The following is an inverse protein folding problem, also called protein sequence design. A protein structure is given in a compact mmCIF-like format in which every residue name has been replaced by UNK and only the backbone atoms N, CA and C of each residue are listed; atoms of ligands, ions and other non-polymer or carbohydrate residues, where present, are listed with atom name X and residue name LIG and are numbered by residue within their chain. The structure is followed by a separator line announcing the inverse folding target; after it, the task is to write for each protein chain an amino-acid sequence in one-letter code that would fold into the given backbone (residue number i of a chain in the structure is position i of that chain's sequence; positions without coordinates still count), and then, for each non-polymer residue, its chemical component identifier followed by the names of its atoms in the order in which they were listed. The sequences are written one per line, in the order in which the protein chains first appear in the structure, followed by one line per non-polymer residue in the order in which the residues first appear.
data_IF_056604402833
#
_entry.id   IF_056604402833
#
_cell.length_a   1.000
_cell.length_b   1.000
_cell.length_c   1.000
_cell.angle_alpha   90.00
_cell.angle_beta   90.00
_cell.angle_gamma   90.00
#
_symmetry.space_group_name_H-M   'P 1'
#
loop_
_entity.id
_entity.type
_entity.pdbx_description
1 polymer ?
#
# COMPACT_ATOMS: atom_id res chain seq x y z
N UNK A 1 -3.11 -19.90 8.30
CA UNK A 1 -3.70 -19.95 9.47
C UNK A 1 -3.01 -19.64 10.91
N UNK A 2 -3.27 -18.62 11.59
CA UNK A 2 -2.42 -18.49 12.94
C UNK A 2 -3.86 -18.66 13.94
N UNK A 3 -3.16 -19.66 15.11
CA UNK A 3 -4.44 -19.84 16.35
C UNK A 3 -3.87 -18.63 17.15
N UNK A 4 -4.95 -17.65 17.91
CA UNK A 4 -4.67 -16.80 19.02
C UNK A 4 -5.99 -17.21 19.60
N UNK A 5 -6.27 -17.94 21.08
CA UNK A 5 -7.20 -18.11 21.46
C UNK A 5 -7.52 -16.86 22.75
N UNK A 6 -6.60 -15.80 22.73
CA UNK A 6 -6.52 -14.58 24.09
C UNK A 6 -8.25 -14.01 23.90
N UNK A 7 -8.59 -14.02 22.35
CA UNK A 7 -9.62 -12.85 22.21
C UNK A 7 -10.94 -13.62 21.39
N UNK A 8 -12.23 -14.09 22.07
CA UNK A 8 -13.07 -14.64 21.69
C UNK A 8 -13.67 -14.20 19.51
N UNK A 9 -12.20 -14.21 18.67
CA UNK A 9 -12.70 -13.14 17.48
C UNK A 9 -11.68 -13.56 16.49
N UNK A 10 -12.33 -14.12 15.21
CA UNK A 10 -11.02 -14.37 14.62
C UNK A 10 -10.93 -13.61 13.06
N UNK A 11 -10.02 -13.21 12.68
CA UNK A 11 -9.85 -12.33 11.05
C UNK A 11 -10.04 -13.21 9.80
N UNK A 12 -11.02 -13.00 9.14
CA UNK A 12 -10.61 -14.01 7.79
C UNK A 12 -10.52 -12.94 6.87
N UNK A 13 -8.78 -12.88 5.80
CA UNK A 13 -8.55 -12.22 5.20
C UNK A 13 -8.67 -12.85 3.64
N UNK A 14 -9.41 -12.55 2.83
CA UNK A 14 -8.83 -12.65 1.16
C UNK A 14 -7.83 -11.85 0.60
N UNK A 15 -6.52 -12.37 0.21
CA UNK A 15 -5.77 -11.24 -0.51
C UNK A 15 -5.43 -11.99 -2.21
N UNK A 16 -6.15 -11.48 -2.79
CA UNK A 16 -5.84 -11.60 -4.08
C UNK A 16 -5.06 -10.53 -4.56
N UNK A 17 -4.25 -11.44 -5.58
CA UNK A 17 -2.70 -10.98 -6.17
C UNK A 17 -3.14 -10.05 -7.26
N UNK A 18 -3.35 -8.83 -7.43
CA UNK A 18 -4.10 -8.06 -8.32
C UNK A 18 -4.20 -6.79 -7.40
N UNK A 19 -3.55 -5.61 -8.22
CA UNK A 19 -3.63 -4.08 -7.79
C UNK A 19 -3.64 -3.48 -8.87
N UNK A 20 -3.59 -2.35 -8.80
CA UNK A 20 -3.20 -1.00 -9.77
C UNK A 20 -2.30 -1.43 -10.67
N UNK A 21 -1.65 -2.08 -10.32
CA UNK A 21 0.18 -2.34 -11.15
C UNK A 21 -0.36 -3.56 -12.41
N UNK A 22 -1.50 -3.95 -12.25
CA UNK A 22 -2.07 -4.96 -13.28
C UNK A 22 -3.04 -4.43 -14.47
N UNK A 23 -3.78 -3.00 -13.79
CA UNK A 23 -3.97 -1.95 -15.10
C UNK A 23 -3.16 -1.20 -15.63
N UNK A 24 -4.05 -1.57 -17.34
CA UNK A 24 -3.25 -0.55 -18.43
C UNK A 24 -3.98 0.53 -18.20
N UNK A 25 -3.44 1.17 -19.34
CA UNK A 25 -4.24 2.43 -19.58
C UNK A 25 -5.54 2.84 -20.53
N UNK A 26 -6.03 3.60 -19.77
CA UNK A 26 -7.69 3.41 -19.92
C UNK A 26 -8.79 2.95 -19.32
N UNK A 27 -8.51 2.08 -18.68
CA UNK A 27 -9.02 1.71 -17.65
C UNK A 27 -8.14 1.64 -16.17
N UNK A 28 -7.35 2.83 -15.53
CA UNK A 28 -6.91 2.63 -14.58
C UNK A 28 -8.08 3.10 -13.52
N UNK A 29 -7.62 2.31 -12.36
CA UNK A 29 -8.99 2.77 -10.87
C UNK A 29 -9.73 1.27 -11.17
N UNK A 30 -9.35 0.43 -12.32
CA UNK A 30 -10.79 -0.44 -12.51
C UNK A 30 -10.30 -1.34 -11.31
N UNK A 31 -9.17 -1.93 -10.24
CA UNK A 31 -9.49 -2.39 -9.03
C UNK A 31 -9.83 -2.30 -7.94
N UNK A 32 -9.91 -0.92 -8.15
CA UNK A 32 -10.43 -0.28 -6.51
C UNK A 32 -11.53 0.18 -7.00
N UNK A 33 -12.21 0.26 -8.32
CA UNK A 33 -14.28 0.71 -8.35
C UNK A 33 -14.44 -0.99 -8.45
N UNK A 34 -13.77 -2.34 -8.59
CA UNK A 34 -14.15 -3.38 -8.47
C UNK A 34 -13.80 -3.96 -6.43
N UNK A 35 -13.67 -3.26 -6.34
CA UNK A 35 -13.23 -3.42 -4.78
C UNK A 35 -14.59 -2.85 -4.09
N UNK A 36 -15.18 -2.07 -4.63
CA UNK A 36 -16.59 -0.91 -4.37
C UNK A 36 -17.89 -2.02 -5.03
N UNK A 37 -17.58 -2.73 -5.76
CA UNK A 37 -18.70 -3.16 -6.82
C UNK A 37 -18.50 -4.63 -6.08
N UNK A 38 -17.53 -5.64 -5.22
CA UNK A 38 -17.72 -6.84 -4.90
C UNK A 38 -18.60 -6.75 -3.33
N UNK A 39 -18.82 -5.85 -3.26
CA UNK A 39 -19.52 -5.32 -1.99
C UNK A 39 -21.48 -5.53 -2.74
N UNK A 40 -21.46 -5.36 -3.69
CA UNK A 40 -22.89 -4.82 -3.87
C UNK A 40 -23.95 -6.09 -4.22
N UNK A 41 -23.39 -7.36 -4.04
CA UNK A 41 -23.92 -8.49 -4.11
C UNK A 41 -23.63 -9.50 -5.06
N UNK A 42 -23.57 -11.24 -4.89
CA UNK A 42 -22.91 -12.18 -5.15
C UNK A 42 -24.62 -12.83 -5.59
N UNK A 43 -24.04 -14.37 -5.64
CA UNK A 43 -25.52 -15.19 -5.96
C UNK A 43 -25.97 -15.36 -4.70
N UNK A 44 -25.81 -15.93 -3.83
CA UNK A 44 -26.11 -16.20 -2.19
C UNK A 44 -26.07 -15.28 -1.18
N UNK A 45 -25.32 -13.90 -1.86
CA UNK A 45 -25.63 -12.63 -0.66
C UNK A 45 -26.22 -11.28 -1.32
N UNK A 46 -27.27 -11.02 -1.66
CA UNK A 46 -27.92 -9.89 -2.28
C UNK A 46 -28.95 -9.81 -1.74
N UNK A 47 -29.39 -8.26 -1.86
CA UNK A 47 -30.43 -7.75 -1.61
C UNK A 47 -31.59 -8.21 -1.94
N UNK A 48 -31.62 -9.10 -2.63
CA UNK A 48 -33.16 -9.60 -3.62
C UNK A 48 -33.19 -10.76 -3.01
N UNK A 49 -32.78 -11.36 -2.18
CA UNK A 49 -32.74 -12.77 -0.87
C UNK A 49 -33.26 -12.42 0.24
N UNK A 50 -32.65 -10.70 0.58
CA UNK A 50 -32.45 -9.94 1.86
C UNK A 50 -31.12 -10.94 2.74
N UNK A 51 -30.25 -11.04 1.73
CA UNK A 51 -28.91 -11.68 2.66
C UNK A 51 -27.96 -10.49 1.91
N UNK A 52 -27.99 -9.30 2.06
CA UNK A 52 -27.07 -8.40 1.47
C UNK A 52 -25.49 -8.59 2.23
N UNK A 53 -24.48 -8.77 1.81
CA UNK A 53 -23.27 -8.69 2.59
C UNK A 53 -22.65 -8.06 3.82
N UNK A 54 -23.47 -6.56 3.92
CA UNK A 54 -23.09 -5.74 4.89
C UNK A 54 -24.04 -5.99 5.81
N UNK A 55 -25.59 -6.61 5.85
CA UNK A 55 -26.48 -6.74 6.99
C UNK A 55 -26.25 -8.30 7.25
N UNK A 56 -25.93 -9.27 6.49
CA UNK A 56 -25.41 -10.40 6.84
C UNK A 56 -24.29 -9.99 8.14
N UNK A 57 -23.47 -8.98 7.68
CA UNK A 57 -22.20 -9.39 8.57
C UNK A 57 -22.41 -8.21 9.94
N UNK A 58 -22.73 -7.33 9.93
CA UNK A 58 -23.74 -6.59 10.81
C UNK A 58 -24.60 -6.83 11.67
N UNK A 59 -24.91 -8.57 11.24
CA UNK A 59 -26.23 -8.76 12.32
C UNK A 59 -25.47 -9.28 13.39
N UNK A 60 -24.26 -9.97 12.43
CA UNK A 60 -23.32 -10.67 13.71
C UNK A 60 -22.71 -9.97 14.34
N UNK A 61 -22.68 -8.69 14.55
CA UNK A 61 -21.49 -7.41 15.28
C UNK A 61 -19.80 -8.03 14.36
N UNK A 62 -19.86 -8.50 12.98
CA UNK A 62 -18.66 -8.05 12.57
C UNK A 62 -18.05 -6.75 11.89
N UNK A 63 -16.67 -6.29 11.77
CA UNK A 63 -15.96 -5.63 10.98
C UNK A 63 -15.80 -6.32 9.74
N UNK A 64 -16.09 -5.47 8.95
CA UNK A 64 -16.29 -5.44 7.46
C UNK A 64 -15.25 -4.33 6.59
N UNK A 65 -14.28 -4.69 5.80
CA UNK A 65 -13.93 -3.37 5.16
C UNK A 65 -12.73 -4.64 3.56
N UNK A 66 -12.48 -3.60 2.52
CA UNK A 66 -11.46 -3.85 1.72
C UNK A 66 -10.32 -2.82 1.45
N UNK A 67 -9.22 -3.36 1.15
CA UNK A 67 -8.70 -2.36 0.77
C UNK A 67 -7.31 -2.55 -0.82
N UNK A 68 -7.32 -1.70 -1.74
CA UNK A 68 -7.12 -2.06 -3.16
C UNK A 68 -5.31 -1.22 -2.85
N UNK A 69 -4.59 -1.82 -3.20
CA UNK A 69 -2.97 -1.16 -3.30
C UNK A 69 -2.37 -1.12 -4.80
N UNK A 70 -0.65 -1.17 -4.94
CA UNK A 70 -0.69 -1.49 -6.46
C UNK A 70 -0.46 -3.25 -6.21
N UNK A 71 -0.31 -4.15 -5.65
CA UNK A 71 0.31 -4.93 -5.64
C UNK A 71 -0.73 -6.05 -5.21
N UNK A 72 -1.76 -5.75 -4.42
CA UNK A 72 -2.40 -6.45 -3.68
C UNK A 72 -4.57 -5.85 -3.65
N UNK A 73 -5.42 -6.49 -3.44
CA UNK A 73 -6.97 -6.45 -3.17
C UNK A 73 -7.02 -7.30 -1.96
N UNK A 74 -7.12 -6.62 -1.21
CA UNK A 74 -7.76 -7.44 0.30
C UNK A 74 -9.24 -7.12 0.56
N UNK A 75 -9.94 -8.29 0.73
CA UNK A 75 -11.02 -8.35 1.72
C UNK A 75 -11.48 -8.71 3.10
N UNK A 76 -11.40 -8.35 4.36
CA UNK A 76 -11.33 -8.92 5.27
C UNK A 76 -12.94 -8.43 6.13
N UNK A 77 -13.00 -9.65 7.45
CA UNK A 77 -14.26 -9.78 8.20
C UNK A 77 -13.55 -9.86 9.59
N UNK A 78 -13.55 -9.45 10.49
CA UNK A 78 -13.40 -9.80 11.86
C UNK A 78 -14.98 -10.23 12.46
N UNK A 79 -15.02 -10.77 12.79
CA UNK A 79 -16.11 -12.10 13.17
C UNK A 79 -16.08 -12.57 14.78
N UNK A 80 -16.79 -12.75 15.74
CA UNK A 80 -16.87 -13.59 16.68
C UNK A 80 -16.31 -14.80 16.02
N UNK A 81 -15.99 -15.86 17.09
CA UNK A 81 -15.12 -17.47 16.68
C UNK A 81 -16.46 -17.83 16.24
N UNK A 82 -17.60 -17.85 16.49
CA UNK A 82 -18.74 -18.80 16.35
C UNK A 82 -19.16 -18.32 15.10
N UNK A 83 -19.14 -17.33 14.30
CA UNK A 83 -19.29 -17.00 13.03
C UNK A 83 -18.64 -16.94 11.85
N UNK A 84 -17.02 -17.56 11.91
CA UNK A 84 -15.93 -17.65 11.27
C UNK A 84 -16.88 -18.62 9.34
N UNK A 85 -17.45 -19.17 10.30
CA UNK A 85 -18.23 -19.75 8.51
C UNK A 85 -19.23 -18.80 7.43
N UNK A 86 -19.80 -17.80 8.70
CA UNK A 86 -20.10 -16.84 7.45
C UNK A 86 -19.23 -15.79 6.91
N UNK A 87 -18.02 -15.65 7.19
CA UNK A 87 -16.92 -14.94 6.56
C UNK A 87 -16.55 -15.56 5.21
N UNK A 88 -16.18 -17.01 5.53
CA UNK A 88 -15.49 -17.97 4.85
C UNK A 88 -16.76 -18.20 3.51
N UNK A 89 -17.84 -18.53 3.87
CA UNK A 89 -19.06 -18.61 3.07
C UNK A 89 -19.79 -17.06 1.94
N UNK A 90 -19.22 -15.93 2.57
CA UNK A 90 -19.33 -14.65 2.25
C UNK A 90 -18.41 -14.61 0.78
N UNK A 91 -16.88 -14.94 1.08
CA UNK A 91 -15.51 -14.83 0.80
C UNK A 91 -15.66 -15.83 -0.44
N UNK A 92 -16.22 -16.65 -0.21
CA UNK A 92 -16.11 -17.99 -1.48
C UNK A 92 -17.11 -17.59 -2.44
N UNK A 93 -18.11 -17.12 -1.84
CA UNK A 93 -19.18 -17.13 -2.74
C UNK A 93 -18.86 -15.44 -3.42
N UNK A 94 -18.57 -14.47 -3.36
CA UNK A 94 -18.29 -13.01 -4.06
C UNK A 94 -16.94 -13.43 -4.92
N UNK A 95 -15.84 -14.03 -4.88
CA UNK A 95 -14.89 -14.53 -5.27
C UNK A 95 -15.51 -15.07 -6.80
N UNK A 96 -16.25 -15.99 -7.91
CA UNK A 96 -16.68 -16.26 -8.20
C UNK A 96 -17.89 -15.78 -8.93
N UNK A 97 -18.91 -15.32 -8.27
CA UNK A 97 -20.09 -15.12 -8.09
C UNK A 97 -20.44 -13.45 -8.05
N UNK A 98 -19.78 -13.09 -8.02
CA UNK A 98 -20.23 -11.15 -7.64
C UNK A 98 -20.97 -10.78 -9.22
N UNK A 99 -21.93 -9.94 -9.02
CA UNK A 99 -22.98 -9.63 -10.11
C UNK A 99 -22.40 -8.73 -11.29
N UNK A 100 -21.77 -7.68 -10.47
CA UNK A 100 -21.19 -6.24 -11.35
C UNK A 100 -21.80 -5.68 -12.08
N UNK A 101 -23.16 -4.98 -12.08
CA UNK A 101 -23.80 -4.72 -12.68
C UNK A 101 -23.78 -3.51 -13.31
N UNK A 102 -24.54 -3.03 -14.30
CA UNK A 102 -24.42 -1.76 -14.50
C UNK A 102 -24.61 -0.55 -13.47
N UNK A 103 -26.04 -1.11 -13.30
CA UNK A 103 -26.90 -0.19 -12.18
C UNK A 103 -26.10 0.08 -10.82
N UNK A 104 -25.07 -1.20 -10.56
CA UNK A 104 -24.85 -0.94 -8.64
C UNK A 104 -23.05 0.12 -9.47
N UNK A 105 -22.66 -0.49 -10.68
CA UNK A 105 -21.72 0.72 -11.37
C UNK A 105 -21.70 1.59 -11.17
N UNK A 106 -22.88 2.64 -11.87
CA UNK A 106 -23.70 4.00 -11.96
C UNK A 106 -23.26 4.78 -10.50
N UNK A 107 -24.28 4.34 -9.65
CA UNK A 107 -24.11 5.29 -8.04
C UNK A 107 -22.42 5.20 -7.50
N UNK A 108 -22.24 4.28 -7.92
CA UNK A 108 -20.88 3.77 -7.38
C UNK A 108 -19.65 4.37 -7.98
N UNK A 109 -19.60 4.90 -8.96
CA UNK A 109 -18.39 5.64 -9.85
C UNK A 109 -18.78 7.77 -9.08
N UNK A 110 -20.03 7.81 -9.02
CA UNK A 110 -19.81 9.22 -8.06
C UNK A 110 -19.26 9.03 -6.90
N UNK A 111 -19.57 7.89 -5.90
CA UNK A 111 -18.83 7.61 -4.55
C UNK A 111 -17.09 7.53 -5.01
N UNK A 112 -16.73 6.97 -6.00
CA UNK A 112 -15.36 6.84 -6.17
C UNK A 112 -14.88 8.17 -7.51
N UNK A 113 -15.41 8.93 -7.38
CA UNK A 113 -15.36 10.55 -7.96
C UNK A 113 -15.28 11.52 -7.49
N UNK A 114 -15.93 10.91 -6.22
CA UNK A 114 -15.75 12.06 -4.85
C UNK A 114 -14.43 11.46 -4.06
N UNK A 115 -14.13 10.28 -4.04
CA UNK A 115 -12.67 10.23 -3.53
C UNK A 115 -12.18 10.14 -4.08
N UNK A 116 -11.83 10.87 -5.72
CA UNK A 116 -10.60 10.59 -6.58
C UNK A 116 -10.80 12.66 -6.32
N UNK A 117 -11.78 13.61 -6.65
CA UNK A 117 -12.11 15.18 -5.79
C UNK A 117 -11.36 15.29 -4.63
N UNK A 118 -11.59 14.11 -3.52
CA UNK A 118 -10.94 14.52 -2.33
C UNK A 118 -9.45 14.43 -2.37
N UNK A 119 -8.86 13.73 -2.59
CA UNK A 119 -7.31 13.51 -3.28
C UNK A 119 -7.16 14.92 -3.79
N UNK A 120 -7.82 14.98 -5.14
CA UNK A 120 -7.07 16.55 -5.84
C UNK A 120 -7.43 17.67 -5.07
N UNK A 121 -8.06 17.56 -3.89
CA UNK A 121 -8.02 18.93 -2.48
C UNK A 121 -7.22 18.86 -1.37
N UNK A 122 -6.28 17.31 -1.56
CA UNK A 122 -5.09 17.44 -1.24
C UNK A 122 -4.01 17.91 -1.50
N UNK A 123 -3.13 18.68 -0.85
CA UNK A 123 -1.83 19.66 -0.93
C UNK A 123 -0.69 18.12 -1.55
N UNK A 124 -0.47 17.34 -0.19
CA UNK A 124 0.10 16.14 -0.26
C UNK A 124 -0.57 14.62 -1.29
N UNK A 125 -1.68 14.68 -1.45
CA UNK A 125 -1.62 13.47 -2.19
C UNK A 125 -1.66 13.69 -4.24
N UNK A 126 -1.84 14.91 -4.52
CA UNK A 126 -1.45 16.08 -5.26
C UNK A 126 -0.29 15.74 -5.66
N UNK A 127 0.49 16.23 -4.39
CA UNK A 127 2.05 15.93 -5.05
C UNK A 127 2.53 14.67 -5.12
N UNK A 128 2.57 13.95 -4.62
CA UNK A 128 2.39 12.35 -4.04
C UNK A 128 2.29 11.67 -5.07
N UNK A 129 1.24 11.51 -6.34
CA UNK A 129 0.60 11.44 -7.36
C UNK A 129 1.63 12.02 -8.32
N UNK A 130 1.95 12.95 -8.48
CA UNK A 130 2.87 13.37 -9.28
C UNK A 130 4.15 12.71 -9.11
N UNK A 131 4.99 12.79 -8.21
CA UNK A 131 6.05 12.28 -8.20
C UNK A 131 5.77 10.38 -8.39
N UNK A 132 5.09 9.60 -8.34
CA UNK A 132 5.19 9.15 -8.79
C UNK A 132 4.58 8.54 -10.21
N UNK A 133 4.16 9.31 -10.90
CA UNK A 133 4.17 9.80 -12.29
C UNK A 133 5.24 10.02 -13.01
N UNK A 134 6.35 11.22 -12.02
CA UNK A 134 7.12 11.20 -12.49
C UNK A 134 8.53 10.02 -12.45
N UNK A 135 8.37 9.36 -11.26
CA UNK A 135 9.52 8.60 -10.99
C UNK A 135 9.48 7.02 -11.96
N UNK A 136 8.43 6.88 -12.91
CA UNK A 136 7.93 6.20 -13.65
C UNK A 136 8.10 6.50 -14.77
N UNK A 137 8.93 5.95 -15.75
CA UNK A 137 8.39 5.93 -17.40
C UNK A 137 8.16 5.42 -17.80
N UNK A 138 7.80 3.95 -17.39
CA UNK A 138 7.59 2.49 -18.60
C UNK A 138 6.72 1.54 -17.33
N UNK A 139 6.61 1.31 -16.19
CA UNK A 139 6.28 0.67 -14.95
C UNK A 139 5.05 1.31 -14.24
N UNK A 140 4.10 0.21 -14.05
CA UNK A 140 2.71 0.36 -13.98
C UNK A 140 2.62 1.66 -12.64
N UNK A 141 3.47 1.24 -11.64
CA UNK A 141 3.30 2.12 -10.57
C UNK A 141 3.37 3.79 -10.54
N UNK A 142 3.10 4.20 -11.92
CA UNK A 142 3.53 5.71 -12.53
C UNK A 142 1.61 6.09 -12.07
N UNK A 143 0.71 5.23 -11.68
CA UNK A 143 -0.33 5.80 -11.41
C UNK A 143 -0.86 5.27 -10.31
N UNK A 144 -1.76 5.88 -9.42
CA UNK A 144 -2.19 5.88 -7.93
C UNK A 144 -3.63 4.66 -8.21
N UNK A 145 -4.01 3.96 -7.27
CA UNK A 145 -4.50 3.06 -7.16
C UNK A 145 -6.54 3.67 -7.37
N UNK A 146 -6.47 5.05 -7.33
CA UNK A 146 -7.69 5.62 -7.71
C UNK A 146 -7.79 5.89 -9.15
N UNK A 147 -6.63 5.58 -9.83
CA UNK A 147 -6.74 5.77 -11.42
C UNK A 147 -7.02 7.09 -12.02
N UNK A 148 -6.46 7.27 -12.92
CA UNK A 148 -7.17 8.67 -14.00
C UNK A 148 -8.71 8.38 -13.83
N UNK A 149 -8.76 10.41 -13.79
CA UNK A 149 -10.08 10.63 -13.71
C UNK A 149 -10.91 10.22 -15.01
N UNK A 150 -9.97 10.31 -16.37
CA UNK A 150 -10.88 9.95 -17.24
C UNK A 150 -10.78 8.50 -17.78
N UNK A 151 -10.30 7.71 -16.87
CA UNK A 151 -10.74 6.16 -16.84
C UNK A 151 -11.76 5.77 -15.83
N UNK A 152 -11.36 6.37 -14.98
CA UNK A 152 -12.44 6.49 -13.84
C UNK A 152 -13.83 6.61 -14.50
N UNK A 153 -14.48 7.31 -15.21
CA UNK A 153 -15.38 7.99 -15.77
C UNK A 153 -16.39 7.30 -16.71
N UNK A 154 -15.19 6.94 -17.25
CA UNK A 154 -15.48 5.82 -18.89
C UNK A 154 -15.38 4.40 -18.40
N UNK A 155 -14.51 3.60 -17.58
CA UNK A 155 -14.46 2.43 -17.69
C UNK A 155 -15.97 1.67 -17.82
N UNK A 156 -16.30 0.78 -18.38
CA UNK A 156 -17.51 0.30 -18.54
C UNK A 156 -17.67 -1.11 -18.04
N UNK A 157 -18.48 -1.38 -17.53
CA UNK A 157 -19.29 -3.21 -16.65
C UNK A 157 -18.38 -3.83 -16.82
N UNK A 158 -18.24 -4.28 -18.43
CA UNK A 158 -17.88 -5.16 -19.24
C UNK A 158 -16.69 -5.49 -19.25
N UNK A 159 -15.45 -3.93 -19.19
CA UNK A 159 -14.55 -4.25 -19.00
C UNK A 159 -13.94 -4.46 -17.88
N UNK A 160 -14.97 -4.39 -17.20
CA UNK A 160 -14.96 -4.26 -15.39
C UNK A 160 -14.96 -5.85 -14.91
N UNK A 161 -15.47 -6.61 -15.77
CA UNK A 161 -16.20 -7.68 -15.79
C UNK A 161 -14.59 -8.76 -16.14
N UNK A 162 -14.37 -8.16 -17.16
CA UNK A 162 -13.12 -8.94 -18.11
C UNK A 162 -12.06 -8.60 -17.33
N UNK A 163 -11.71 -7.61 -16.22
CA UNK A 163 -10.90 -7.58 -15.27
C UNK A 163 -10.68 -8.98 -14.23
N UNK A 164 -12.07 -9.30 -13.67
CA UNK A 164 -12.18 -9.93 -12.97
C UNK A 164 -12.26 -11.00 -13.37
N UNK A 165 -12.55 -11.39 -14.26
CA UNK A 165 -12.68 -12.87 -14.76
C UNK A 165 -11.46 -13.46 -15.11
N UNK A 166 -10.19 -12.21 -15.33
CA UNK A 166 -8.97 -12.06 -15.47
C UNK A 166 -8.45 -12.60 -14.03
N UNK A 167 -8.65 -12.00 -12.64
CA UNK A 167 -7.60 -11.87 -11.57
C UNK A 167 -8.24 -12.85 -10.58
N UNK A 168 -9.68 -12.60 -10.48
CA UNK A 168 -10.62 -13.14 -8.98
C UNK A 168 -10.81 -14.66 -9.05
N UNK A 169 -9.30 -15.49 -9.06
CA UNK A 169 -9.58 -16.88 -9.01
C UNK A 169 -9.00 -17.68 -8.02
N UNK A 170 -9.29 -18.54 -7.46
CA UNK A 170 -8.49 -19.47 -6.35
C UNK A 170 -7.02 -19.25 -6.33
N UNK A 171 -6.25 -19.32 -7.60
CA UNK A 171 -4.79 -20.14 -7.79
C UNK A 171 -4.13 -18.61 -8.05
N UNK A 172 -4.92 -17.18 -7.87
CA UNK A 172 -4.21 -15.70 -7.66
C UNK A 172 -4.78 -15.41 -6.44
N UNK A 173 -4.88 -15.81 -5.21
CA UNK A 173 -5.36 -15.55 -3.97
C UNK A 173 -5.38 -16.41 -2.85
N UNK A 174 -4.90 -15.67 -1.81
CA UNK A 174 -4.14 -16.37 -0.06
C UNK A 174 -5.77 -16.22 0.85
N UNK A 175 -6.01 -16.84 1.32
CA UNK A 175 -7.04 -16.90 2.54
C UNK A 175 -6.03 -17.11 3.99
N UNK A 176 -6.22 -16.07 4.80
CA UNK A 176 -5.77 -16.11 5.68
C UNK A 176 -5.95 -15.87 6.87
N UNK A 177 -6.32 -16.72 8.38
CA UNK A 177 -7.32 -16.68 9.12
C UNK A 177 -5.96 -16.45 10.15
N UNK A 178 -6.92 -15.77 11.39
CA UNK A 178 -5.85 -15.46 12.47
C UNK A 178 -7.02 -15.10 13.82
N UNK A 179 -6.42 -15.46 14.61
CA UNK A 179 -7.79 -15.61 15.92
C UNK A 179 -7.90 -16.85 16.66
N UNK A 180 -9.60 -16.58 17.14
CA UNK A 180 -9.57 -17.89 18.00
C UNK A 180 -10.80 -18.86 16.60
N UNK A 181 -9.87 -19.40 16.41
CA UNK A 181 -11.07 -20.89 15.76
C UNK A 181 -10.23 -22.10 15.81
N UNK A 182 -11.05 -23.43 15.29
CA UNK A 182 -10.87 -24.85 15.33
C UNK A 182 -10.29 -25.28 13.77
N UNK A 183 -8.95 -25.42 13.68
CA UNK A 183 -7.99 -25.54 12.82
C UNK A 183 -8.86 -26.69 11.62
N UNK A 184 -8.76 -28.09 12.04
CA UNK A 184 -9.80 -28.91 11.28
C UNK A 184 -11.20 -28.58 10.55
N UNK A 185 -12.10 -28.29 11.96
CA UNK A 185 -13.16 -27.35 11.65
C UNK A 185 -13.19 -26.42 10.12
N UNK A 186 -12.22 -25.04 10.24
CA UNK A 186 -12.02 -24.46 9.41
C UNK A 186 -11.34 -24.98 8.15
N UNK A 187 -10.53 -25.78 8.50
CA UNK A 187 -10.03 -26.37 6.78
C UNK A 187 -11.18 -27.36 6.06
N UNK A 188 -11.75 -27.99 6.84
CA UNK A 188 -13.34 -28.13 6.14
C UNK A 188 -14.55 -27.38 5.78
N UNK A 189 -14.73 -26.12 6.16
CA UNK A 189 -15.56 -25.26 5.75
C UNK A 189 -14.72 -24.77 4.50
N UNK A 190 -13.45 -23.81 4.81
CA UNK A 190 -12.93 -23.70 3.31
C UNK A 190 -12.39 -24.39 2.05
N UNK A 191 -12.50 -25.83 2.64
CA UNK A 191 -12.62 -26.73 1.57
C UNK A 191 -14.08 -27.09 1.30
N UNK A 192 -15.03 -26.95 1.87
CA UNK A 192 -16.86 -27.15 1.55
C UNK A 192 -16.50 -25.81 0.66
N UNK A 193 -16.94 -24.18 0.73
CA UNK A 193 -16.93 -23.26 0.13
C UNK A 193 -16.31 -23.21 -0.92
N UNK A 194 -14.96 -22.78 -0.67
CA UNK A 194 -13.78 -22.61 -1.72
C UNK A 194 -13.37 -23.82 -2.69
N UNK A 195 -14.06 -25.01 -2.32
CA UNK A 195 -13.55 -26.15 -3.31
C UNK A 195 -14.81 -26.44 -4.19
N UNK A 196 -15.81 -25.40 -4.39
CA UNK A 196 -16.64 -25.65 -5.12
C UNK A 196 -15.62 -24.82 -6.80
N UNK A 197 -15.05 -23.83 -6.43
CA UNK A 197 -13.99 -23.08 -7.80
C UNK A 197 -12.98 -23.97 -8.08
N UNK A 198 -12.92 -24.07 -9.11
CA UNK A 198 -12.03 -24.31 -10.17
C UNK A 198 -11.09 -23.33 -10.41
N UNK A 199 -9.75 -23.50 -9.91
CA UNK A 199 -8.73 -22.75 -10.90
C UNK A 199 -8.94 -22.44 -12.29
N UNK A 200 -8.18 -20.83 -12.22
CA UNK A 200 -8.29 -20.00 -13.74
C UNK A 200 -8.07 -21.06 -14.89
N UNK A 201 -8.42 -21.35 -15.92
CA UNK A 201 -7.85 -22.09 -17.42
C UNK A 201 -7.17 -21.61 -17.94
N UNK A 202 -7.07 -20.60 -17.63
CA UNK A 202 -5.83 -19.50 -18.52
C UNK A 202 -4.51 -19.24 -17.24
N UNK A 203 -3.70 -18.86 -17.81
CA UNK A 203 -2.50 -18.28 -17.19
C UNK A 203 -3.00 -16.92 -16.49
N UNK A 204 -2.66 -16.76 -15.25
CA UNK A 204 -2.79 -15.36 -15.07
C UNK A 204 -1.65 -14.39 -15.50
N UNK A 205 -2.11 -13.16 -16.31
CA UNK A 205 -1.13 -12.33 -17.20
C UNK A 205 -0.10 -11.80 -15.63
N UNK A 206 1.06 -11.87 -16.25
CA UNK A 206 2.13 -11.27 -15.40
C UNK A 206 2.52 -9.74 -15.80
N UNK A 207 3.01 -8.95 -15.19
CA UNK A 207 3.59 -7.69 -15.41
C UNK A 207 4.68 -7.80 -15.80
N UNK A 208 5.35 -7.42 -16.91
CA UNK A 208 6.78 -8.38 -17.66
C UNK A 208 7.33 -6.61 -17.64
N UNK A 209 6.73 -5.27 -17.72
CA UNK A 209 7.56 -3.74 -17.89
C UNK A 209 8.30 -3.83 -16.58
N UNK A 210 9.83 -3.32 -17.02
CA UNK A 210 10.96 -3.11 -16.10
C UNK A 210 11.03 -1.92 -15.98
N UNK A 211 10.86 -1.21 -15.28
CA UNK A 211 11.53 0.88 -15.32
C UNK A 211 12.65 0.84 -15.98
N UNK A 212 13.15 1.47 -16.89
CA UNK A 212 14.62 1.63 -17.35
C UNK A 212 15.34 2.56 -16.30
N UNK A 213 16.60 2.23 -16.12
CA UNK A 213 17.20 3.14 -15.49
C UNK A 213 16.96 4.35 -15.84
N UNK A 214 17.04 4.81 -14.43
CA UNK A 214 16.97 6.89 -14.56
C UNK A 214 18.52 7.35 -14.47
N UNK A 215 18.81 7.83 -15.55
CA UNK A 215 20.00 8.32 -16.15
C UNK A 215 20.49 9.99 -15.78
N UNK A 216 19.31 10.65 -14.82
CA UNK A 216 19.17 11.71 -14.53
C UNK A 216 18.00 12.28 -13.68
N UNK A 217 18.48 13.43 -13.00
CA UNK A 217 17.48 13.78 -11.77
C UNK A 217 15.88 14.65 -12.48
N UNK A 218 15.13 13.57 -12.12
CA UNK A 218 13.48 13.88 -12.57
C UNK A 218 13.26 15.40 -11.53
N UNK A 219 12.21 16.33 -11.94
CA UNK A 219 11.43 17.20 -10.99
C UNK A 219 10.05 17.58 -11.45
N UNK A 220 9.45 17.75 -10.29
CA UNK A 220 7.78 18.07 -10.59
C UNK A 220 7.72 19.47 -9.72
N UNK A 221 6.52 20.33 -10.39
CA UNK A 221 6.44 21.73 -9.67
C UNK A 221 4.74 21.92 -9.42
N UNK A 222 4.23 21.13 -8.51
CA UNK A 222 2.75 21.73 -8.13
C UNK A 222 2.69 22.78 -7.90
N UNK A 223 1.62 23.52 -8.57
CA UNK A 223 1.58 25.05 -8.12
C UNK A 223 0.00 24.90 -7.69
N UNK A 224 -0.76 25.03 -7.16
CA UNK A 224 -2.21 25.21 -6.49
C UNK A 224 -2.40 25.48 -5.23
N UNK A 225 -3.76 26.02 -4.81
CA UNK A 225 -4.41 26.34 -3.53
C UNK A 225 -3.61 26.02 -2.34
N UNK A 226 -2.85 26.67 -1.35
CA UNK A 226 -2.79 25.70 -0.02
C UNK A 226 -2.29 26.56 0.66
N UNK A 227 -1.86 26.43 2.02
CA UNK A 227 -1.74 27.35 2.86
C UNK A 227 0.27 27.42 3.17
N UNK A 228 1.17 25.68 2.92
CA UNK A 228 2.17 25.85 2.87
C UNK A 228 2.63 24.68 2.01
N UNK A 229 4.09 24.80 1.66
CA UNK A 229 4.84 23.88 0.72
C UNK A 229 4.93 22.94 1.18
N UNK A 230 5.08 21.52 0.41
CA UNK A 230 5.59 20.51 0.36
C UNK A 230 6.75 20.51 -0.44
N UNK A 231 8.36 19.53 0.36
CA UNK A 231 9.08 19.37 -0.63
C UNK A 231 8.98 17.91 -0.63
N UNK A 232 9.68 17.06 -1.65
CA UNK A 232 10.07 15.90 -1.64
C UNK A 232 10.84 14.88 -2.34
N UNK A 233 11.72 14.47 -1.82
CA UNK A 233 12.79 13.52 -2.14
C UNK A 233 12.51 11.97 -2.66
N UNK A 234 12.36 11.98 -3.84
CA UNK A 234 12.26 10.17 -4.08
C UNK A 234 13.47 9.66 -4.50
N UNK A 235 13.56 8.08 -4.61
CA UNK A 235 14.97 7.55 -5.10
C UNK A 235 14.07 5.98 -5.32
N UNK A 236 14.37 5.09 -6.23
CA UNK A 236 13.87 4.03 -6.50
C UNK A 236 14.48 3.15 -5.80
N UNK A 237 13.71 2.38 -5.23
CA UNK A 237 13.99 0.95 -3.94
C UNK A 237 14.25 -0.26 -5.04
N UNK A 238 14.92 -1.28 -4.73
CA UNK A 238 15.20 -2.64 -5.02
C UNK A 238 13.67 -2.97 -5.10
N UNK A 239 13.12 -4.37 -5.24
CA UNK A 239 12.05 -4.91 -5.17
C UNK A 239 12.00 -5.85 -3.34
N UNK A 240 11.05 -5.53 -3.18
CA UNK A 240 10.42 -5.80 -1.28
C UNK A 240 11.33 -7.10 -0.95
N UNK A 241 11.16 -7.81 -1.46
CA UNK A 241 12.10 -9.15 -1.10
C UNK A 241 13.38 -8.92 -1.43
N UNK A 242 14.00 -8.03 -1.72
CA UNK A 242 15.79 -7.82 -1.96
C UNK A 242 16.41 -7.55 -0.41
N UNK A 243 17.61 -8.32 0.04
CA UNK A 243 17.81 -7.53 1.41
C UNK A 243 18.45 -6.16 1.62
N UNK A 244 18.39 -5.46 0.60
CA UNK A 244 18.62 -4.12 0.82
C UNK A 244 17.19 -3.30 1.04
N UNK A 245 15.98 -4.22 1.46
CA UNK A 245 14.96 -3.39 1.89
C UNK A 245 15.15 -2.82 3.13
N UNK A 246 15.60 -4.00 4.17
CA UNK A 246 15.79 -4.20 5.41
C UNK A 246 16.47 -2.80 5.72
N UNK A 247 18.08 -2.54 4.79
CA UNK A 247 18.27 -1.52 5.19
C UNK A 247 17.90 -0.04 4.97
N UNK A 248 16.58 -0.34 3.48
CA UNK A 248 16.16 1.11 3.29
C UNK A 248 15.24 1.05 5.00
N UNK A 249 14.93 0.52 5.50
CA UNK A 249 13.87 0.69 6.99
C UNK A 249 14.62 0.73 7.90
N UNK A 250 15.88 0.80 8.12
CA UNK A 250 16.84 1.31 9.17
C UNK A 250 17.43 2.81 8.87
N UNK A 251 17.90 3.08 7.31
CA UNK A 251 17.89 4.04 6.91
C UNK A 251 16.83 5.30 7.19
N UNK A 252 15.77 5.02 6.80
CA UNK A 252 14.16 5.41 6.88
C UNK A 252 14.46 6.50 8.72
N UNK A 253 14.40 4.92 9.40
CA UNK A 253 14.28 5.79 10.99
C UNK A 253 15.75 6.54 11.19
N UNK A 254 16.58 6.32 10.96
CA UNK A 254 17.67 7.24 11.31
C UNK A 254 18.00 8.55 10.53
N UNK A 255 17.20 8.52 9.36
CA UNK A 255 17.04 10.15 8.36
C UNK A 255 15.82 11.12 9.54
N UNK A 256 14.30 10.02 9.28
CA UNK A 256 13.49 10.55 9.60
C UNK A 256 12.66 10.64 11.02
N UNK A 257 12.94 9.45 11.26
CA UNK A 257 11.40 8.91 12.61
C UNK A 257 12.13 9.58 14.38
N UNK A 258 11.34 10.02 14.86
CA UNK A 258 11.47 10.60 16.31
C UNK A 258 12.62 12.12 16.11
N UNK A 259 12.85 12.80 17.41
CA UNK A 259 13.66 14.29 17.25
C UNK A 259 14.95 13.80 17.23
N UNK A 260 15.26 12.64 17.56
CA UNK A 260 16.87 12.44 17.30
C UNK A 260 17.35 12.09 16.06
N UNK A 261 16.03 12.13 14.76
CA UNK A 261 16.51 11.83 13.15
C UNK A 261 17.47 12.91 12.87
N UNK A 262 18.63 12.67 11.81
CA UNK A 262 19.19 13.54 11.62
C UNK A 262 18.22 14.60 10.65
N UNK A 263 17.66 14.17 9.71
CA UNK A 263 16.32 15.42 8.78
C UNK A 263 15.55 16.12 10.17
N UNK A 264 15.21 15.55 11.26
CA UNK A 264 14.27 15.92 12.24
C UNK A 264 14.99 17.15 12.96
N UNK A 265 16.50 16.80 13.01
CA UNK A 265 17.20 18.20 13.90
C UNK A 265 17.61 19.21 13.02
N UNK A 266 18.26 18.86 11.53
CA UNK A 266 18.50 19.36 10.65
C UNK A 266 16.78 20.73 9.86
N UNK A 267 15.80 20.14 9.90
CA UNK A 267 14.52 21.07 9.05
C UNK A 267 13.64 21.25 10.24
N UNK A 268 13.22 20.47 11.27
CA UNK A 268 11.98 20.41 12.23
C UNK A 268 12.33 21.37 13.28
N UNK A 269 13.86 21.32 13.85
CA UNK A 269 14.12 21.57 14.86
C UNK A 269 14.82 22.88 14.44
N UNK A 270 15.22 23.25 13.34
CA UNK A 270 15.46 24.52 13.16
C UNK A 270 13.67 25.44 11.79
N UNK A 271 12.81 25.01 12.36
CA UNK A 271 11.24 25.61 12.29
C UNK A 271 11.28 25.81 10.86
N UNK A 272 11.62 25.34 10.17
CA UNK A 272 11.81 25.08 8.52
C UNK A 272 10.65 24.08 8.13
N UNK A 273 10.35 23.42 8.46
CA UNK A 273 9.05 22.50 8.21
C UNK A 273 8.25 21.55 9.69
N UNK A 274 7.11 21.91 9.78
CA UNK A 274 6.40 21.43 11.37
C UNK A 274 6.53 19.91 11.23
N UNK A 275 6.54 18.85 10.16
CA UNK A 275 6.56 17.46 10.04
C UNK A 275 7.50 16.94 8.72
N UNK A 276 8.21 16.23 9.01
CA UNK A 276 8.84 14.88 8.31
C UNK A 276 8.03 13.98 8.19
N UNK A 277 7.78 12.86 6.96
CA UNK A 277 7.11 11.77 6.50
C UNK A 277 8.35 11.42 5.42
N UNK A 278 8.51 9.77 6.13
CA UNK A 278 9.45 9.01 5.11
C UNK A 278 8.64 8.02 4.84
N UNK A 279 8.60 7.47 3.41
CA UNK A 279 7.88 6.35 2.90
C UNK A 279 8.91 5.58 2.50
N UNK A 280 8.31 4.19 2.89
CA UNK A 280 9.83 3.41 2.73
C UNK A 280 9.45 2.02 2.52
N UNK A 281 8.22 2.07 2.28
CA UNK A 281 6.79 0.72 2.22
C UNK A 281 7.47 -0.35 0.97
N UNK A 282 7.83 -1.94 1.26
CA UNK A 282 8.08 -2.74 0.29
C UNK A 282 6.95 -3.12 -0.94
N UNK A 283 7.77 -3.06 -2.60
CA UNK A 283 6.50 -3.58 -3.13
C UNK A 283 6.99 -4.76 -3.68
N UNK A 284 6.31 -5.08 -4.78
CA UNK A 284 6.80 -6.26 -5.64
C UNK A 284 7.87 -6.37 -6.68
N UNK A 285 7.65 -5.16 -6.87
CA UNK A 285 8.90 -4.40 -7.97
C UNK A 285 9.56 -3.63 -7.29
N UNK A 286 10.28 -2.93 -8.09
CA UNK A 286 11.08 -1.41 -7.56
C UNK A 286 10.02 -0.26 -7.08
N UNK A 287 10.14 -0.16 -5.67
CA UNK A 287 9.24 1.04 -5.10
C UNK A 287 10.10 2.36 -5.25
N UNK A 288 9.32 3.31 -4.41
CA UNK A 288 10.12 4.35 -4.16
C UNK A 288 10.69 4.67 -2.64
N UNK A 289 11.34 4.97 -2.26
CA UNK A 289 12.18 5.53 -1.01
C UNK A 289 11.63 7.06 -0.70
N UNK A 290 10.99 7.58 0.04
CA UNK A 290 10.42 9.69 -0.32
C UNK A 290 10.78 9.71 0.39
N UNK A 291 11.35 10.81 0.93
CA UNK A 291 11.07 11.94 2.26
C UNK A 291 10.20 13.64 2.07
N UNK A 292 9.18 13.41 2.52
CA UNK A 292 8.53 14.03 2.41
C UNK A 292 8.68 15.58 3.66
N UNK A 293 8.69 16.74 3.52
CA UNK A 293 8.80 17.86 4.33
C UNK A 293 7.58 19.00 4.39
N UNK A 294 7.05 18.67 5.16
CA UNK A 294 5.69 19.85 5.63
C UNK A 294 6.04 21.35 5.63
N UNK A 295 5.90 21.66 4.77
CA UNK A 295 7.11 23.34 4.77
C UNK A 295 6.21 24.19 6.40
N UNK A 296 7.26 25.31 7.16
CA UNK A 296 6.11 25.98 7.69
C UNK A 296 6.13 27.02 6.35
N UNK A 297 5.40 27.46 6.95
CA UNK A 297 4.84 29.33 5.91
C UNK A 297 6.27 30.15 5.38
N UNK A 298 6.32 30.78 4.21
CA UNK A 298 7.02 31.53 3.64
C UNK A 298 8.82 30.73 4.00
N UNK A 299 8.88 29.05 4.18
CA UNK A 299 10.11 28.62 3.65
C UNK A 299 10.22 28.14 2.59
N UNK A 300 11.30 28.39 1.92
CA UNK A 300 11.79 28.29 0.56
C UNK A 300 11.82 26.36 0.52
N UNK A 301 10.96 25.79 -0.67
CA UNK A 301 11.47 24.54 -1.24
C UNK A 301 12.89 23.74 -1.48
N UNK A 302 13.30 25.00 -2.29
CA UNK A 302 15.30 24.79 -2.38
C UNK A 302 16.12 24.54 -1.29
N UNK A 303 15.46 25.38 -0.35
CA UNK A 303 16.85 25.19 0.91
C UNK A 303 16.51 24.04 1.64
N UNK A 304 15.11 23.21 1.73
CA UNK A 304 14.70 22.08 1.87
C UNK A 304 15.48 21.05 1.43
N UNK A 305 14.73 20.79 0.43
CA UNK A 305 15.82 19.91 -0.83
C UNK A 305 17.08 19.85 -0.94
N UNK A 306 17.79 21.24 -0.45
CA UNK A 306 19.45 21.55 -0.26
C UNK A 306 20.21 20.10 0.96
N UNK A 307 19.64 20.57 2.08
CA UNK A 307 19.51 19.77 3.40
C UNK A 307 19.20 18.44 3.20
N UNK A 308 17.86 17.90 2.74
CA UNK A 308 17.74 16.45 2.43
C UNK A 308 18.46 15.98 1.66
N UNK A 309 19.37 16.33 0.15
CA UNK A 309 20.42 15.99 -0.64
C UNK A 309 21.82 16.10 -0.25
N UNK A 310 21.90 17.26 0.86
CA UNK A 310 23.11 16.79 1.70
C UNK A 310 23.21 15.86 2.20
N UNK A 311 22.25 15.56 3.30
CA UNK A 311 22.41 14.49 4.15
C UNK A 311 22.40 13.17 3.74
N UNK A 312 21.99 12.71 2.16
CA UNK A 312 22.02 11.65 1.49
C UNK A 312 23.66 11.76 1.02
N UNK A 313 24.04 12.62 0.83
CA UNK A 313 25.66 13.03 0.26
C UNK A 313 26.51 12.69 1.78
N UNK A 314 25.83 13.13 2.79
CA UNK A 314 26.41 12.56 4.21
C UNK A 314 26.77 11.20 4.61
N UNK A 315 25.45 11.16 4.64
CA UNK A 315 25.97 9.17 4.64
C UNK A 315 26.57 8.27 3.52
N UNK A 316 26.57 8.97 2.20
CA UNK A 316 27.30 7.97 1.19
C UNK A 316 28.66 8.67 1.48
N UNK A 317 29.49 9.83 2.24
CA UNK A 317 30.56 9.73 2.21
C UNK A 317 31.22 9.25 3.00
N UNK A 318 30.30 9.80 4.72
CA UNK A 318 30.76 9.39 5.77
C UNK A 318 30.02 7.99 6.62
N UNK A 319 29.19 7.45 6.02
CA UNK A 319 28.17 6.58 6.53
C UNK A 319 27.36 6.88 8.13
N UNK A 320 27.13 5.84 8.89
CA UNK A 320 26.33 6.20 10.08
C UNK A 320 27.14 5.38 11.37
N UNK A 321 27.07 5.99 12.29
CA UNK A 321 26.95 5.68 13.69
C UNK A 321 26.47 4.30 13.60
N UNK A 322 27.36 3.71 14.72
CA UNK A 322 26.41 2.18 15.26
C UNK A 322 25.57 2.66 16.14
N UNK A 323 25.48 3.52 17.13
CA UNK A 323 24.81 4.16 18.14
C UNK A 323 23.16 4.63 17.47
N UNK A 324 23.11 5.15 15.65
CA UNK A 324 22.41 5.50 15.07
C UNK A 324 21.42 4.21 14.78
N UNK A 325 22.17 2.69 14.03
CA UNK A 325 21.49 1.97 13.67
C UNK A 325 21.15 1.06 15.18
N UNK A 326 21.55 1.30 16.32
CA UNK A 326 21.13 0.81 17.59
C UNK A 326 19.76 1.06 17.81
N UNK A 327 19.61 2.62 18.13
CA UNK A 327 18.32 3.38 18.02
C UNK A 327 17.24 2.80 16.65
N UNK A 328 17.87 2.81 15.63
CA UNK A 328 16.57 2.51 14.73
C UNK A 328 16.25 1.03 14.53
N UNK A 329 16.74 -0.07 14.79
CA UNK A 329 16.66 -0.97 15.51
C UNK A 329 15.72 -1.30 16.47
N UNK A 330 15.81 -0.72 17.99
CA UNK A 330 15.22 -0.47 18.76
C UNK A 330 13.93 -0.16 18.46
N UNK A 331 13.84 0.98 17.38
CA UNK A 331 12.23 1.57 17.42
C UNK A 331 11.88 0.69 16.42
N UNK A 332 12.17 -0.09 15.22
CA UNK A 332 11.24 -0.91 14.30
C UNK A 332 11.23 -2.09 15.70
N UNK A 333 12.06 -2.26 16.16
CA UNK A 333 11.33 -3.72 17.01
C UNK A 333 10.29 -3.57 17.86
N UNK A 334 10.33 -2.24 18.47
CA UNK A 334 9.27 -1.73 19.31
C UNK A 334 7.91 -1.87 18.68
N UNK A 335 7.77 -0.47 17.04
CA UNK A 335 6.85 -0.71 16.37
C UNK A 335 6.41 -2.38 15.84
N UNK A 336 7.29 -3.25 15.96
CA UNK A 336 6.69 -4.61 15.44
C UNK A 336 6.10 -4.87 16.41
N UNK A 337 6.31 -5.02 17.28
CA UNK A 337 5.57 -5.40 18.94
C UNK A 337 4.28 -4.80 18.64
N UNK A 338 4.79 -3.62 19.18
CA UNK A 338 3.00 -2.54 18.83
C UNK A 338 1.49 -2.87 17.85
N UNK A 339 2.55 -3.62 16.25
CA UNK A 339 1.90 -3.53 15.79
C UNK A 339 0.58 -4.69 15.38
N UNK A 340 1.38 -5.84 16.14
CA UNK A 340 0.83 -7.39 17.12
C UNK A 340 -0.62 -7.73 17.30
N UNK A 341 -1.12 -6.10 17.84
CA UNK A 341 -2.28 -6.40 18.44
C UNK A 341 -3.35 -6.37 18.06
N UNK A 342 -4.30 -7.80 18.20
CA UNK A 342 -5.29 -7.86 17.38
C UNK A 342 -5.24 -8.93 16.39
N UNK A 343 -6.15 -9.50 15.81
CA UNK A 343 -6.08 -10.57 14.58
C UNK A 343 -6.07 -10.33 13.73
N UNK A 344 -6.55 -9.19 13.48
CA UNK A 344 -6.78 -7.99 12.09
C UNK A 344 -5.32 -7.56 11.85
N UNK A 345 -4.93 -6.96 13.18
CA UNK A 345 -3.42 -6.54 12.66
C UNK A 345 -2.13 -7.17 12.41
N UNK A 346 -1.90 -8.36 13.12
CA UNK A 346 -1.03 -9.43 12.44
C UNK A 346 -1.63 -9.94 10.67
N UNK A 347 -3.18 -10.02 10.86
CA UNK A 347 -3.07 -10.73 9.20
C UNK A 347 -2.80 -9.62 8.37
N UNK A 348 -3.19 -8.04 8.21
CA UNK A 348 -2.63 -7.36 7.68
C UNK A 348 -1.20 -7.12 7.47
N UNK A 349 -0.45 -7.01 8.19
CA UNK A 349 0.97 -7.14 8.07
C UNK A 349 1.55 -8.52 6.92
N UNK A 350 0.64 -9.56 7.69
CA UNK A 350 1.10 -10.47 6.78
C UNK A 350 0.51 -10.88 5.26
N UNK A 351 -0.10 -9.85 5.45
CA UNK A 351 -1.02 -9.83 3.75
C UNK A 351 0.22 -9.25 2.65
N UNK A 352 0.26 -8.00 3.67
CA UNK A 352 1.31 -6.99 2.61
C UNK A 352 2.32 -7.95 2.42
N UNK A 353 3.25 -8.68 3.19
CA UNK A 353 4.25 -9.75 2.72
C UNK A 353 4.18 -10.81 2.01
N UNK A 354 2.47 -11.03 2.15
CA UNK A 354 2.11 -12.25 1.06
C UNK A 354 1.97 -11.47 -0.50
N UNK A 355 1.71 -10.18 -0.29
CA UNK A 355 1.48 -9.53 -1.75
C UNK A 355 2.82 -9.02 -2.56
N UNK A 356 3.75 -8.68 -1.53
CA UNK A 356 5.17 -8.56 -2.18
C UNK A 356 5.80 -10.16 -2.78
N UNK A 357 5.34 -11.35 -2.46
CA UNK A 357 5.31 -12.56 -3.09
C UNK A 357 5.70 -13.24 -1.63
N UNK A 358 6.26 -13.26 -0.59
CA UNK A 358 6.65 -14.06 0.23
C UNK A 358 5.97 -13.93 1.53
N UNK A 359 5.08 -15.07 2.17
CA UNK A 359 5.31 -14.56 3.62
C UNK A 359 6.04 -14.32 4.48
N UNK A 360 7.52 -15.04 4.43
CA UNK A 360 8.29 -15.26 5.28
C UNK A 360 9.04 -13.74 5.68
N UNK A 361 8.97 -13.14 4.87
CA UNK A 361 9.15 -11.34 4.78
C UNK A 361 8.88 -11.04 6.34
N UNK A 362 7.23 -11.26 6.34
CA UNK A 362 6.54 -10.97 7.89
C UNK A 362 7.39 -11.49 9.14
N UNK A 363 7.60 -12.82 8.71
CA UNK A 363 8.28 -13.54 9.91
C UNK A 363 9.93 -13.21 10.41
N UNK A 364 10.63 -12.92 9.38
CA UNK A 364 11.97 -13.01 9.74
C UNK A 364 12.38 -11.54 9.75
N UNK A 365 11.56 -10.64 9.26
CA UNK A 365 12.00 -9.09 9.27
C UNK A 365 12.60 -8.26 10.09
N UNK A 366 12.44 -9.03 11.90
CA UNK A 366 13.00 -8.20 12.81
C UNK A 366 14.38 -9.30 12.75
N UNK A 367 14.79 -10.19 12.23
CA UNK A 367 16.13 -10.70 12.42
C UNK A 367 16.64 -10.10 11.37
N UNK A 368 16.58 -10.15 10.19
CA UNK A 368 17.07 -9.43 9.11
C UNK A 368 17.25 -7.88 9.22
N UNK A 369 16.09 -7.15 10.03
CA UNK A 369 16.39 -5.99 10.42
C UNK A 369 17.61 -5.57 11.39
N UNK A 370 17.75 -6.76 12.61
CA UNK A 370 18.94 -6.84 13.61
C UNK A 370 20.41 -7.24 12.86
N UNK A 371 20.62 -7.67 11.55
CA UNK A 371 22.26 -8.03 11.03
C UNK A 371 22.50 -6.60 10.03
N UNK A 372 21.88 -5.12 10.07
CA UNK A 372 21.95 -4.13 9.52
C UNK A 372 23.06 -3.67 10.23
N UNK A 373 24.41 -3.58 9.03
CA UNK A 373 25.65 -3.00 9.66
C UNK A 373 25.59 -1.21 9.15
N UNK A 374 26.60 -0.15 9.49
CA UNK A 374 27.20 0.93 8.81
C UNK A 374 27.20 0.66 7.07
N UNK A 375 28.12 -0.17 7.63
CA UNK A 375 28.73 -0.89 5.89
C UNK A 375 27.74 -0.98 4.85
N UNK A 376 26.53 -1.78 5.15
CA UNK A 376 25.28 -2.38 4.65
C UNK A 376 24.24 -1.01 4.62
N UNK A 377 24.83 0.02 5.33
CA UNK A 377 23.88 1.53 5.08
C UNK A 377 24.19 2.21 3.92
N UNK A 378 25.87 2.58 4.15
CA UNK A 378 26.60 2.81 3.51
C UNK A 378 26.88 2.23 1.75
N UNK A 379 26.48 1.73 1.65
CA UNK A 379 26.86 0.55 0.60
C UNK A 379 25.40 0.90 -0.04
N UNK A 380 24.16 0.59 0.48
CA UNK A 380 23.06 1.00 0.16
C UNK A 380 22.91 2.55 -0.30
N UNK A 381 22.81 3.26 0.15
CA UNK A 381 23.41 4.77 0.08
C UNK A 381 23.91 4.90 -1.26
N UNK A 382 24.87 4.93 -1.36
CA UNK A 382 26.26 4.76 -2.82
C UNK A 382 25.76 4.36 -4.20
N UNK A 383 24.60 3.54 -3.50
CA UNK A 383 24.07 2.35 -4.33
C UNK A 383 22.64 3.10 -5.15
N UNK A 384 21.73 3.83 -4.67
CA UNK A 384 20.78 3.97 -4.59
C UNK A 384 20.46 5.61 -4.47
N UNK A 385 21.03 6.37 -3.49
CA UNK A 385 20.55 7.87 -3.16
C UNK A 385 21.40 8.97 -3.91
N UNK A 386 21.54 8.41 -5.38
CA UNK A 386 22.12 9.14 -6.13
C UNK A 386 21.53 10.55 -6.81
N UNK A 387 22.67 11.25 -7.14
CA UNK A 387 21.85 12.53 -7.65
C UNK A 387 21.20 12.32 -9.20
N UNK A 388 21.57 11.62 -9.47
CA UNK A 388 21.22 10.73 -11.15
C UNK A 388 19.83 10.13 -10.98
N UNK A 389 19.71 9.24 -9.86
CA UNK A 389 18.18 8.53 -9.68
C UNK A 389 17.16 9.16 -9.00
N UNK A 390 17.20 10.73 -8.42
CA UNK A 390 16.19 11.51 -7.73
C UNK A 390 15.78 11.65 -8.45
N UNK A 391 14.06 11.83 -7.86
CA UNK A 391 13.03 12.86 -8.23
C UNK A 391 12.70 13.37 -7.56
N UNK A 392 12.25 15.30 -7.73
CA UNK A 392 12.18 15.65 -6.34
C UNK A 392 10.89 16.81 -7.06
N UNK A 393 10.08 16.43 -5.88
CA UNK A 393 8.40 16.74 -6.06
C UNK A 393 8.45 18.11 -5.37
N UNK A 394 8.14 19.17 -5.68
CA UNK A 394 7.67 20.64 -4.69
C UNK A 394 5.93 21.13 -4.95
N UNK A 395 5.64 21.17 -4.17
CA UNK A 395 4.30 21.66 -4.02
C UNK A 395 4.34 23.33 -3.29
N UNK A 396 3.92 23.94 -4.48
CA UNK A 396 4.31 25.54 -4.22
C UNK A 396 3.16 26.50 -3.89
N UNK A 397 2.27 26.64 -2.85
CA UNK A 397 1.00 27.29 -2.36
C UNK A 397 1.02 28.56 -3.04
N UNK A 398 -0.06 28.54 -4.51
CA UNK A 398 -0.53 29.47 -4.88
C UNK A 398 -1.72 30.44 -4.15
N UNK A 399 -1.03 31.76 -3.03
CA UNK A 399 -2.18 32.47 -2.46
C UNK A 399 -2.92 32.76 -3.48
N UNK A 400 -4.40 32.26 -2.87
CA UNK A 400 -5.18 33.26 -3.71
C UNK A 400 -5.78 35.30 -3.91
N UNK A 401 -5.19 35.33 -5.07
CA UNK A 401 -5.14 36.80 -5.44
C UNK A 401 -6.56 37.01 -4.46
N UNK A 402 -6.54 38.25 -3.77
CA UNK A 402 -7.68 38.24 -3.72
C UNK A 402 -8.63 39.27 -4.16
#
# INVERSE_FOLDING_TARGET
MLQDLSTPVATFMVTYHVGSRNEAIGYTGSTHLLEHLMFKGSRNYNKENGTAIWDELQSIGAQINATTWNDRTNYFEVVPSEHIEKAISIEADRMRFSFLRDEDRQPEMTVVRNEYERGENSPFDVLDKNIWATAYQAHPYHHSTIGWRSDIENVSTERLKEFYDVYYWPNNATATIIGDFQKDTTLSLIAKYFGEHKKSDHEIPKVYTEEPLQEGPRRIVVKRSGQSGITAVAHKTPPGLDDDMYVFQVLGKILCDGKSSRLYKKIVDQGLATSLFMYDFPFKDNGLFITYAFLTPDTDNQKVEDIILKEYNDIISNGVEDSEIMRAVAQIRASVAFSRDGSYAVASALNEAIAIGDWQFYTSYVEKIELVSAKDIKRVASKYLTEDQSTVGWFIPKNKTK
#
